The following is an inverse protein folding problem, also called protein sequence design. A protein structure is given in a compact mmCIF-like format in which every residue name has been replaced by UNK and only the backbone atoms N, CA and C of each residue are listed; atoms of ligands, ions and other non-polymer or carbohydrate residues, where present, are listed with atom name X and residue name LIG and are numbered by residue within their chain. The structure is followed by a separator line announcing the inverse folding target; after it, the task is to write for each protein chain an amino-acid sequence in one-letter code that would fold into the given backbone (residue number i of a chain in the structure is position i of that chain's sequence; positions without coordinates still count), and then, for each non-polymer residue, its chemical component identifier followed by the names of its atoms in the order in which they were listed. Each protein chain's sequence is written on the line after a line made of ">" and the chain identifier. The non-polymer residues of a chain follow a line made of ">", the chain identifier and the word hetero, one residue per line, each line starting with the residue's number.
data_IF_891089082602
#
_entry.id   IF_891089082602
#
_cell.length_a   1.000
_cell.length_b   1.000
_cell.length_c   1.000
_cell.angle_alpha   90.00
_cell.angle_beta   90.00
_cell.angle_gamma   90.00
#
_symmetry.space_group_name_H-M   'P 1'
#
loop_
_entity.id
_entity.type
_entity.pdbx_description
1 polymer ?
#
# COMPACT_ATOMS: atom_id res chain seq x y z
N UNK A 1 -14.45 26.53 50.52
CA UNK A 1 -13.53 26.93 50.02
C UNK A 1 -14.05 26.24 48.32
N UNK A 2 -14.61 26.86 47.20
CA UNK A 2 -15.09 26.29 45.85
C UNK A 2 -14.11 26.69 44.89
N UNK A 3 -13.19 25.77 44.36
CA UNK A 3 -12.00 25.02 43.86
C UNK A 3 -12.67 26.46 42.46
N UNK A 4 -11.24 27.04 41.86
CA UNK A 4 -11.59 27.81 40.46
C UNK A 4 -11.58 26.80 39.23
N UNK A 5 -12.23 27.00 38.42
CA UNK A 5 -12.47 26.18 37.17
C UNK A 5 -11.18 26.53 36.32
N UNK A 6 -10.52 25.73 35.40
CA UNK A 6 -9.37 25.25 34.74
C UNK A 6 -9.78 26.40 33.35
N UNK A 7 -9.20 26.74 33.53
CA UNK A 7 -9.02 28.22 32.10
C UNK A 7 -8.48 27.14 31.02
N UNK A 8 -9.33 27.05 30.14
CA UNK A 8 -9.06 26.21 28.70
C UNK A 8 -8.18 26.96 28.12
N UNK A 9 -6.81 26.77 27.93
CA UNK A 9 -6.03 27.81 26.75
C UNK A 9 -6.32 27.45 25.84
N UNK A 10 -6.89 28.56 24.80
CA UNK A 10 -7.46 28.46 23.30
C UNK A 10 -6.03 27.54 22.55
N UNK A 11 -6.44 26.09 21.74
CA UNK A 11 -5.68 25.87 20.68
C UNK A 11 -6.16 26.35 19.89
N UNK A 12 -5.14 27.12 19.00
CA UNK A 12 -5.40 28.11 18.02
C UNK A 12 -5.50 26.67 16.85
N UNK A 13 -6.65 26.61 16.44
CA UNK A 13 -7.03 26.25 15.16
C UNK A 13 -5.91 26.88 13.84
N UNK A 14 -4.78 26.54 13.57
CA UNK A 14 -4.41 26.75 12.36
C UNK A 14 -5.01 25.94 11.18
N UNK A 15 -5.65 26.60 10.59
CA UNK A 15 -6.04 26.00 9.36
C UNK A 15 -4.80 25.51 8.44
N UNK A 16 -5.10 23.98 8.91
CA UNK A 16 -4.35 23.06 7.58
C UNK A 16 -5.00 23.45 6.57
N UNK A 17 -4.33 24.22 5.48
CA UNK A 17 -4.61 24.21 4.33
C UNK A 17 -3.67 23.08 3.78
N UNK A 18 -4.48 22.12 3.39
CA UNK A 18 -3.64 20.47 2.97
C UNK A 18 -3.12 21.26 1.43
N UNK A 19 -2.07 21.60 1.14
CA UNK A 19 -1.41 22.21 -0.18
C UNK A 19 -1.19 20.50 -1.11
N UNK A 20 -2.60 20.82 -2.24
CA UNK A 20 -2.10 19.45 -2.62
C UNK A 20 -1.30 19.76 -3.54
N UNK A 21 -0.29 18.63 -4.45
CA UNK A 21 0.63 19.03 -5.52
C UNK A 21 -0.19 18.38 -6.12
N UNK A 22 -0.24 18.96 -7.89
CA UNK A 22 -0.47 18.49 -9.11
C UNK A 22 0.47 16.96 -9.36
N UNK A 23 -0.16 15.68 -9.46
CA UNK A 23 0.50 14.60 -10.13
C UNK A 23 0.35 14.88 -11.95
N UNK A 24 1.32 14.59 -12.99
CA UNK A 24 1.29 14.03 -13.96
C UNK A 24 1.21 12.20 -13.59
N UNK A 25 0.23 11.92 -14.75
CA UNK A 25 0.35 10.10 -15.28
C UNK A 25 1.28 10.04 -16.11
N UNK A 26 2.82 9.22 -15.98
CA UNK A 26 3.55 8.99 -16.70
C UNK A 26 3.19 7.47 -17.34
N UNK A 27 2.37 6.85 -16.71
CA UNK A 27 2.43 5.41 -16.97
C UNK A 27 1.23 4.67 -16.23
N UNK A 28 0.48 3.75 -16.99
CA UNK A 28 -0.87 2.95 -16.41
C UNK A 28 -0.50 1.69 -16.69
N UNK A 29 -0.50 0.73 -15.92
CA UNK A 29 -0.37 -0.82 -15.89
C UNK A 29 -1.42 -1.32 -16.02
N UNK A 30 -2.00 -2.41 -16.71
CA UNK A 30 -2.96 -3.28 -16.75
C UNK A 30 -3.85 -2.47 -18.02
N UNK A 31 -4.96 -2.79 -18.21
CA UNK A 31 -5.40 -4.40 -17.36
C UNK A 31 -4.60 -5.67 -17.39
N UNK A 32 -4.67 -6.45 -16.00
CA UNK A 32 -4.08 -7.75 -16.01
C UNK A 32 -5.13 -8.66 -16.38
N UNK A 33 -4.26 -9.38 -16.11
CA UNK A 33 -5.00 -10.77 -16.92
C UNK A 33 -5.61 -11.51 -16.14
N UNK A 34 -7.15 -12.01 -15.75
CA UNK A 34 -7.84 -12.51 -14.63
C UNK A 34 -8.06 -12.06 -12.93
N UNK A 35 -7.43 -10.70 -13.59
CA UNK A 35 -7.32 -9.65 -11.86
C UNK A 35 -8.93 -8.71 -12.30
N UNK A 36 -9.20 -8.89 -11.28
CA UNK A 36 -10.42 -8.04 -10.99
C UNK A 36 -10.15 -6.29 -10.33
N UNK A 37 -9.34 -6.45 -9.55
CA UNK A 37 -9.12 -5.08 -8.93
C UNK A 37 -7.95 -5.11 -7.95
N UNK A 38 -7.51 -4.71 -7.48
CA UNK A 38 -6.46 -4.38 -6.92
C UNK A 38 -6.33 -3.64 -5.43
N UNK A 39 -6.31 -4.30 -4.29
CA UNK A 39 -6.35 -3.85 -2.89
C UNK A 39 -5.14 -3.21 -2.99
N UNK A 40 -3.85 -3.55 -2.99
CA UNK A 40 -2.55 -2.56 -2.75
C UNK A 40 -1.28 -2.30 -3.37
N UNK A 41 -0.92 -1.49 -3.35
CA UNK A 41 0.61 -1.64 -4.09
C UNK A 41 1.54 -1.27 -2.91
N UNK A 42 2.62 -1.90 -3.48
CA UNK A 42 4.18 -1.40 -2.56
C UNK A 42 5.45 -1.72 -4.03
N UNK A 43 6.60 -1.01 -3.51
CA UNK A 43 7.81 -1.52 -4.27
C UNK A 43 8.82 -1.74 -3.65
N UNK A 44 9.47 -2.78 -4.37
CA UNK A 44 10.71 -3.21 -3.46
C UNK A 44 12.38 -2.84 -3.63
N UNK A 45 12.02 -1.24 -4.40
CA UNK A 45 13.50 -1.26 -4.81
C UNK A 45 13.64 -1.28 -6.38
N UNK A 46 13.07 -2.34 -6.69
CA UNK A 46 13.15 -3.08 -7.84
C UNK A 46 11.83 -3.33 -8.99
N UNK A 47 10.91 -3.90 -8.26
CA UNK A 47 9.91 -4.32 -8.70
C UNK A 47 8.52 -3.69 -8.29
N UNK A 48 7.47 -3.34 -9.03
CA UNK A 48 6.19 -2.94 -7.94
C UNK A 48 5.42 -4.36 -8.19
N UNK A 49 4.63 -4.09 -6.59
CA UNK A 49 3.94 -5.66 -6.30
C UNK A 49 2.76 -5.16 -6.11
N UNK A 50 1.44 -6.04 -6.28
CA UNK A 50 0.28 -5.25 -6.99
C UNK A 50 -0.27 -6.20 -6.28
N UNK A 51 -1.33 -6.76 -4.83
CA UNK A 51 -2.18 -7.24 -4.37
C UNK A 51 -3.45 -7.21 -5.22
N UNK A 52 -3.76 -8.85 -6.10
CA UNK A 52 -4.65 -8.71 -6.97
C UNK A 52 -5.79 -9.48 -6.61
N UNK A 53 -6.53 -9.74 -5.64
CA UNK A 53 -7.27 -10.93 -5.18
C UNK A 53 -6.98 -12.42 -4.78
N UNK A 54 -6.76 -13.29 -5.54
CA UNK A 54 -5.50 -14.57 -4.74
C UNK A 54 -4.62 -14.49 -5.06
N UNK A 55 -3.15 -13.29 -5.92
CA UNK A 55 -2.47 -13.47 -6.26
C UNK A 55 -1.53 -12.03 -5.53
N UNK A 56 -0.08 -12.15 -5.66
CA UNK A 56 0.60 -11.29 -5.71
C UNK A 56 1.15 -11.03 -7.36
N UNK A 57 1.18 -9.85 -7.95
CA UNK A 57 1.94 -9.75 -9.05
C UNK A 57 2.80 -8.99 -8.85
N UNK A 58 4.47 -9.21 -9.56
CA UNK A 58 5.48 -8.38 -9.43
C UNK A 58 5.71 -7.88 -10.84
N UNK A 59 5.58 -7.09 -10.94
CA UNK A 59 5.50 -6.06 -12.15
C UNK A 59 6.83 -5.75 -12.55
N UNK A 60 6.97 -5.27 -13.53
CA UNK A 60 8.39 -4.19 -14.18
C UNK A 60 7.70 -2.91 -14.19
N UNK A 61 8.61 -2.14 -13.18
CA UNK A 61 8.09 -0.59 -13.57
C UNK A 61 8.63 -0.16 -14.74
N UNK A 62 9.74 -0.16 -15.49
CA UNK A 62 9.69 0.17 -16.89
C UNK A 62 8.93 -0.12 -18.10
N UNK A 63 7.98 -1.67 -17.95
CA UNK A 63 7.30 -2.05 -19.12
C UNK A 63 5.81 -2.24 -18.68
N UNK A 64 5.61 -2.45 -17.17
CA UNK A 64 4.48 -2.62 -17.04
C UNK A 64 4.09 -4.04 -17.05
N UNK A 65 4.93 -4.68 -17.61
CA UNK A 65 5.23 -6.41 -17.68
C UNK A 65 4.92 -7.48 -16.23
N UNK A 66 4.24 -7.87 -15.83
CA UNK A 66 4.20 -8.95 -15.04
C UNK A 66 5.16 -10.35 -14.68
N UNK A 67 6.25 -9.50 -14.05
CA UNK A 67 7.38 -10.93 -14.17
C UNK A 67 7.32 -11.98 -13.50
N UNK A 68 5.79 -12.18 -12.16
CA UNK A 68 5.93 -13.15 -11.88
C UNK A 68 4.40 -13.11 -10.64
N UNK A 69 3.70 -13.74 -10.53
CA UNK A 69 3.00 -14.06 -9.70
C UNK A 69 2.89 -15.26 -8.45
N UNK A 70 2.59 -14.45 -7.35
CA UNK A 70 2.60 -14.98 -6.04
C UNK A 70 1.49 -15.76 -5.54
N UNK A 71 1.01 -17.05 -5.30
CA UNK A 71 -0.32 -17.84 -5.15
C UNK A 71 -0.50 -17.18 -3.41
N UNK A 72 -0.58 -15.83 -3.01
CA UNK A 72 -1.39 -15.76 -1.79
C UNK A 72 -2.08 -14.57 -1.65
N UNK A 73 -3.16 -15.05 -0.92
CA UNK A 73 -4.22 -14.29 -0.73
C UNK A 73 -3.90 -12.80 -0.54
N UNK A 74 -4.53 -11.87 -1.12
CA UNK A 74 -3.95 -10.42 -1.71
C UNK A 74 -5.70 -9.28 -1.91
N UNK A 75 -6.41 -10.02 -1.32
CA UNK A 75 -7.38 -9.22 -1.47
C UNK A 75 -7.13 -8.16 -0.68
N UNK A 76 -6.38 -7.90 0.01
CA UNK A 76 -6.02 -6.50 1.40
C UNK A 76 -5.31 -5.44 1.26
N UNK A 77 -4.29 -5.20 2.02
CA UNK A 77 -3.00 -3.88 1.90
C UNK A 77 -2.19 -4.83 1.91
N UNK A 78 -0.88 -4.11 1.32
CA UNK A 78 0.21 -4.54 0.80
C UNK A 78 1.59 -3.98 0.91
N UNK A 79 2.65 -4.25 1.67
CA UNK A 79 3.65 -3.70 2.27
C UNK A 79 4.89 -3.93 2.33
N UNK A 80 6.25 -3.26 2.09
CA UNK A 80 7.67 -3.73 1.77
C UNK A 80 8.53 -3.23 3.35
N UNK A 81 8.92 -3.68 3.58
CA UNK A 81 10.10 -2.99 5.31
C UNK A 81 11.64 -2.95 4.59
N UNK A 82 12.08 -3.39 3.23
CA UNK A 82 13.14 -3.22 2.53
C UNK A 82 13.71 -4.51 2.57
N UNK A 83 13.50 -5.67 2.73
CA UNK A 83 13.44 -6.98 2.99
C UNK A 83 12.09 -8.10 2.53
N UNK A 84 11.09 -8.29 3.46
CA UNK A 84 9.86 -8.67 3.04
C UNK A 84 8.96 -8.48 2.86
N UNK A 85 7.62 -9.15 1.87
CA UNK A 85 6.68 -8.13 1.78
C UNK A 85 5.69 -8.74 2.79
N UNK A 86 4.73 -7.37 3.42
CA UNK A 86 3.83 -8.34 4.29
C UNK A 86 2.61 -8.07 3.59
N UNK A 87 1.71 -8.87 3.82
CA UNK A 87 0.02 -8.93 3.16
C UNK A 87 -0.83 -9.00 4.09
N UNK A 88 -1.67 -8.36 4.14
CA UNK A 88 -3.11 -8.53 5.09
C UNK A 88 -3.50 -9.90 4.58
N UNK A 89 -4.37 -11.06 5.10
CA UNK A 89 -4.72 -12.28 4.61
C UNK A 89 -6.02 -12.28 6.28
N UNK A 90 -6.78 -11.93 5.81
CA UNK A 90 -8.17 -12.03 6.75
C UNK A 90 -7.65 -11.30 8.26
N UNK A 91 -7.67 -12.24 9.40
CA UNK A 91 -7.33 -12.16 10.85
C UNK A 91 -5.88 -12.16 10.77
N UNK A 92 -4.63 -12.11 9.95
CA UNK A 92 -3.37 -12.14 9.88
C UNK A 92 -2.66 -11.76 8.87
N UNK A 93 -1.00 -11.19 9.30
CA UNK A 93 -0.19 -10.30 8.22
C UNK A 93 0.62 -11.60 7.98
N UNK A 94 0.85 -12.16 6.38
CA UNK A 94 1.72 -12.81 6.55
C UNK A 94 3.11 -11.84 5.70
N UNK A 95 3.94 -12.26 6.35
CA UNK A 95 5.47 -12.06 6.11
C UNK A 95 6.12 -12.84 4.89
N UNK A 96 6.17 -12.55 3.73
CA UNK A 96 6.76 -13.04 2.73
C UNK A 96 7.86 -13.12 2.31
N UNK A 97 8.76 -13.55 1.80
CA UNK A 97 10.48 -13.30 1.02
C UNK A 97 9.92 -13.02 -1.00
N UNK A 98 10.54 -12.06 -0.75
CA UNK A 98 10.14 -11.15 -2.11
C UNK A 98 10.41 -12.89 -3.38
N UNK A 99 11.24 -13.09 -3.35
CA UNK A 99 12.19 -14.48 -4.12
C UNK A 99 11.29 -15.85 -4.13
N UNK A 100 11.12 -16.49 -2.92
CA UNK A 100 10.54 -17.44 -2.47
C UNK A 100 9.23 -17.29 -2.94
N UNK A 101 8.08 -16.27 -2.09
CA UNK A 101 6.87 -15.81 -2.21
C UNK A 101 6.34 -16.80 -0.70
N UNK A 102 7.10 -17.31 0.54
CA UNK A 102 6.93 -18.45 1.43
C UNK A 102 7.54 -17.13 2.75
#
# INVERSE_FOLDING_TARGET
>A
GRLPPCARAGAQERPMTAEHQTAEILREFGPFEGVASIAGVTHDGDRVWAAAGTELLAIDPATGAVLRRLPQAADAGTAFDGQHLYQIAEARIDKLDPVSGR
#
